data_IF_457776303845
#
_entry.id   IF_457776303845
#
_cell.length_a   1.000
_cell.length_b   1.000
_cell.length_c   1.000
_cell.angle_alpha   90.00
_cell.angle_beta   90.00
_cell.angle_gamma   90.00
#
_symmetry.space_group_name_H-M   'P 1'
#
loop_
_entity.id
_entity.type
_entity.pdbx_description
1 polymer ?
#
# COMPACT_ATOMS: atom_id res chain seq x y z
N UNK A 1 13.31 -0.76 -1.24
CA UNK A 1 12.44 0.18 -2.07
C UNK A 1 13.39 1.44 -2.18
N UNK A 2 14.08 1.62 -2.73
CA UNK A 2 15.11 2.71 -3.36
C UNK A 2 14.66 3.29 -4.77
N UNK A 3 14.29 2.01 -5.45
CA UNK A 3 14.49 2.17 -6.79
C UNK A 3 12.68 2.13 -7.33
N UNK A 4 12.01 3.57 -7.58
CA UNK A 4 10.47 3.78 -7.65
C UNK A 4 10.36 2.92 -9.18
N UNK A 5 10.91 2.47 -9.82
CA UNK A 5 10.88 1.59 -11.05
C UNK A 5 10.43 0.26 -11.23
N UNK A 6 11.49 -0.23 -10.36
CA UNK A 6 11.54 -2.03 -10.08
C UNK A 6 10.39 -2.39 -8.49
N UNK A 7 10.47 -3.52 -8.69
CA UNK A 7 10.38 -4.26 -7.45
C UNK A 7 11.05 -5.14 -6.81
N UNK A 8 10.85 -5.15 -5.46
CA UNK A 8 11.73 -5.51 -4.60
C UNK A 8 11.27 -6.64 -3.55
N UNK A 9 11.83 -8.00 -2.99
CA UNK A 9 11.20 -8.71 -2.27
C UNK A 9 11.14 -7.69 -0.56
N UNK A 10 10.47 -8.63 -0.51
CA UNK A 10 10.31 -7.63 1.13
C UNK A 10 10.15 -8.71 2.37
N UNK A 11 10.70 -8.92 3.34
CA UNK A 11 11.25 -9.67 4.29
C UNK A 11 10.38 -9.25 5.20
N UNK A 12 9.42 -10.09 5.96
CA UNK A 12 9.01 -10.09 6.93
C UNK A 12 9.07 -10.98 7.88
N UNK A 13 9.39 -10.27 9.40
CA UNK A 13 9.73 -11.09 10.69
C UNK A 13 8.39 -10.81 11.64
N UNK A 14 8.81 -11.35 12.73
CA UNK A 14 7.82 -11.43 13.94
C UNK A 14 8.84 -11.96 15.02
N UNK A 15 9.32 -11.37 15.90
CA UNK A 15 10.30 -11.15 16.64
C UNK A 15 10.25 -11.29 18.54
N UNK A 16 10.82 -11.79 18.91
CA UNK A 16 10.38 -11.76 20.60
C UNK A 16 10.90 -10.63 21.20
N UNK A 17 9.93 -10.16 21.94
CA UNK A 17 10.30 -8.35 22.15
C UNK A 17 9.56 -8.86 23.98
N UNK A 18 9.74 -9.46 24.71
CA UNK A 18 8.90 -9.74 25.81
C UNK A 18 7.96 -9.96 26.07
N UNK A 19 6.80 -8.46 26.46
CA UNK A 19 5.71 -8.73 26.45
C UNK A 19 4.96 -9.02 25.58
N UNK A 20 5.34 -8.50 24.10
CA UNK A 20 4.47 -7.78 23.24
C UNK A 20 5.34 -8.40 21.95
N UNK A 21 5.25 -8.85 20.64
CA UNK A 21 6.11 -9.30 20.00
C UNK A 21 6.41 -7.94 18.73
N UNK A 22 7.84 -8.29 18.15
CA UNK A 22 8.44 -7.07 17.57
C UNK A 22 7.93 -7.05 16.03
N UNK A 23 7.28 -6.60 15.03
CA UNK A 23 7.16 -7.31 13.68
C UNK A 23 8.62 -6.05 12.65
N UNK A 24 9.11 -6.79 11.97
CA UNK A 24 10.12 -6.03 11.02
C UNK A 24 9.85 -6.65 10.10
N UNK A 25 10.04 -5.53 9.18
CA UNK A 25 10.05 -5.11 7.83
C UNK A 25 11.73 -4.65 7.11
N UNK A 26 12.50 -5.61 6.35
CA UNK A 26 13.55 -5.85 5.44
C UNK A 26 13.44 -5.12 3.65
N UNK A 27 13.54 -4.60 3.00
CA UNK A 27 13.42 -4.61 1.28
C UNK A 27 14.99 -5.10 0.97
N UNK A 28 15.17 -5.83 0.20
CA UNK A 28 16.21 -6.54 -0.43
C UNK A 28 16.87 -5.40 -1.02
N UNK A 29 16.68 -4.30 -1.74
CA UNK A 29 17.16 -3.45 -2.20
C UNK A 29 17.36 -1.74 -1.32
N UNK A 30 16.77 -1.97 -0.16
CA UNK A 30 17.13 -1.30 1.11
C UNK A 30 17.81 -1.92 2.29
N UNK A 31 19.09 -1.15 2.54
CA UNK A 31 19.64 -1.88 4.06
C UNK A 31 19.15 -1.38 5.40
N UNK A 32 18.24 -0.92 5.45
CA UNK A 32 17.21 -0.50 6.46
C UNK A 32 16.25 -1.16 6.92
N UNK A 33 15.88 -1.82 8.14
CA UNK A 33 14.96 -2.52 8.83
C UNK A 33 14.21 -1.64 9.53
N UNK A 34 12.74 -1.77 8.96
CA UNK A 34 11.59 -0.73 9.91
C UNK A 34 10.76 -1.74 10.65
N UNK A 35 11.16 -1.91 11.88
CA UNK A 35 10.01 -2.00 13.29
C UNK A 35 9.14 -1.43 13.51
N UNK A 36 7.99 -2.20 14.23
CA UNK A 36 6.92 -1.69 15.01
C UNK A 36 6.41 -2.59 16.15
N UNK A 37 5.54 -2.24 17.05
CA UNK A 37 4.54 -3.18 17.63
C UNK A 37 3.46 -3.78 17.01
N UNK A 38 3.20 -3.31 15.77
CA UNK A 38 2.09 -4.36 15.20
C UNK A 38 2.37 -4.42 13.60
N UNK A 39 2.03 -5.40 13.14
CA UNK A 39 2.17 -5.33 11.29
C UNK A 39 1.47 -4.65 10.34
N UNK A 40 0.34 -3.65 10.91
CA UNK A 40 0.00 -2.64 10.60
C UNK A 40 0.86 -1.03 10.71
N UNK A 41 1.20 -1.11 11.60
CA UNK A 41 2.12 0.05 11.97
C UNK A 41 3.53 -0.09 11.19
N UNK A 42 3.96 -1.29 11.04
CA UNK A 42 5.42 -1.02 10.45
C UNK A 42 4.99 -1.41 8.32
N UNK A 43 4.07 -1.85 8.15
CA UNK A 43 3.80 -2.09 6.78
C UNK A 43 3.10 -0.38 6.57
N UNK A 44 2.61 0.62 7.05
CA UNK A 44 1.93 1.86 6.98
C UNK A 44 3.15 2.84 6.58
N UNK A 45 4.66 2.43 7.50
CA UNK A 45 6.14 3.01 7.09
C UNK A 45 6.54 2.74 5.80
N UNK A 46 6.75 1.26 5.49
CA UNK A 46 7.19 1.20 4.60
C UNK A 46 6.52 1.84 3.55
N UNK A 47 4.69 1.35 3.38
CA UNK A 47 4.50 2.06 2.01
C UNK A 47 4.23 3.62 2.07
N UNK A 48 4.11 4.31 3.19
CA UNK A 48 4.51 5.84 2.84
C UNK A 48 6.10 6.37 2.64
N UNK A 49 6.99 5.48 2.46
CA UNK A 49 8.35 5.78 1.99
C UNK A 49 8.27 5.22 0.38
N UNK A 50 7.46 4.06 0.14
CA UNK A 50 7.15 3.81 -1.24
C UNK A 50 6.74 4.75 -2.13
N UNK A 51 5.77 5.33 -1.45
CA UNK A 51 5.30 6.73 -2.08
C UNK A 51 5.97 7.83 -2.08
N UNK A 52 6.57 8.43 -0.78
CA UNK A 52 7.48 9.52 -1.25
C UNK A 52 8.81 9.50 -1.98
N UNK A 53 9.13 7.85 -2.39
CA UNK A 53 10.46 8.07 -3.44
C UNK A 53 9.67 7.71 -4.68
N UNK A 54 8.17 7.52 -4.75
CA UNK A 54 7.62 8.20 -6.16
C UNK A 54 6.76 9.10 -6.37
N UNK A 55 7.43 10.51 -5.33
CA UNK A 55 6.63 11.21 -5.51
C UNK A 55 5.11 11.36 -5.76
N UNK A 56 4.72 10.29 -5.11
CA UNK A 56 3.06 9.91 -5.14
C UNK A 56 2.50 10.06 -3.77
N UNK A 57 0.86 10.59 -3.25
CA UNK A 57 0.25 11.26 -2.36
C UNK A 57 -0.52 9.68 -1.58
N UNK A 58 0.06 9.30 -0.17
CA UNK A 58 -0.42 8.27 0.18
C UNK A 58 -2.01 8.32 0.62
N UNK A 59 -3.09 7.41 0.24
CA UNK A 59 -4.32 7.97 0.14
C UNK A 59 -5.02 6.88 0.75
N UNK A 60 -4.23 5.75 1.08
CA UNK A 60 -5.08 4.79 2.09
C UNK A 60 -4.04 3.98 2.90
N UNK A 61 -4.90 3.47 4.11
CA UNK A 61 -4.04 2.09 5.12
C UNK A 61 -3.78 0.92 4.84
N UNK A 62 -2.58 0.35 4.81
CA UNK A 62 -2.20 -1.44 4.15
C UNK A 62 -3.06 -1.68 5.25
N UNK A 63 -3.47 -3.31 4.69
CA UNK A 63 -3.64 -4.13 5.77
C UNK A 63 -2.59 -4.53 6.02
N UNK A 64 -1.81 -4.46 6.73
CA UNK A 64 -0.34 -5.02 7.54
C UNK A 64 -0.47 -6.09 7.55
N UNK A 65 -1.57 -7.27 7.84
CA UNK A 65 -2.05 -8.92 8.37
C UNK A 65 -1.74 -9.85 7.19
N UNK A 66 -2.12 -8.95 6.09
CA UNK A 66 -2.46 -9.00 4.43
C UNK A 66 -0.98 -9.82 4.54
N UNK A 67 -0.33 -8.67 4.63
CA UNK A 67 1.46 -8.38 3.72
C UNK A 67 2.04 -9.62 4.94
N UNK A 68 1.85 -9.37 6.22
CA UNK A 68 2.61 -10.49 6.98
C UNK A 68 2.52 -11.50 6.68
N UNK A 69 1.11 -12.18 5.75
CA UNK A 69 0.88 -13.90 5.76
C UNK A 69 -0.27 -14.35 6.74
N UNK A 70 -0.57 -13.38 7.56
CA UNK A 70 -1.12 -14.09 8.81
C UNK A 70 -2.82 -14.19 8.53
N UNK A 71 -3.38 -13.24 7.65
CA UNK A 71 -4.44 -13.94 7.24
C UNK A 71 -4.76 -15.07 6.20
N UNK A 72 -3.68 -15.52 5.51
CA UNK A 72 -3.87 -17.08 4.67
C UNK A 72 -4.34 -18.24 5.49
N UNK A 73 -5.25 -19.04 5.22
CA UNK A 73 -5.78 -19.83 6.26
C UNK A 73 -5.18 -20.94 6.09
N UNK A 74 -4.39 -21.07 5.12
CA UNK A 74 -2.76 -22.16 5.28
C UNK A 74 -1.73 -21.73 6.30
N UNK A 75 -1.40 -20.53 6.50
CA UNK A 75 -0.21 -19.96 7.49
C UNK A 75 -1.45 -19.92 9.23
N UNK A 76 -1.95 -19.63 8.87
CA UNK A 76 -2.98 -20.02 10.43
C UNK A 76 -3.23 -20.79 10.64
N UNK A 77 -3.66 -22.23 9.71
CA UNK A 77 -3.60 -23.54 9.79
C UNK A 77 -1.97 -23.65 10.60
N UNK A 78 -1.36 -24.00 10.07
CA UNK A 78 0.86 -24.08 10.53
C UNK A 78 0.88 -23.17 11.73
N UNK A 79 0.04 -22.42 11.86
CA UNK A 79 0.31 -21.68 13.39
C UNK A 79 -0.34 -22.44 14.30
N UNK A 80 -1.20 -22.55 14.34
CA UNK A 80 -2.84 -23.67 14.98
C UNK A 80 -1.96 -25.21 15.25
N UNK A 81 -1.44 -25.53 14.52
CA UNK A 81 -0.15 -26.85 14.32
C UNK A 81 0.73 -26.57 15.37
N UNK A 82 1.09 -25.49 15.52
CA UNK A 82 2.35 -24.99 16.40
C UNK A 82 2.46 -25.77 18.22
N UNK A 83 3.38 -26.51 18.51
CA UNK A 83 3.37 -26.47 20.08
C UNK A 83 2.55 -25.19 20.65
N UNK A 84 1.87 -25.76 21.74
CA UNK A 84 1.55 -25.06 22.49
C UNK A 84 0.47 -24.07 22.19
N UNK A 85 -0.09 -23.82 20.61
CA UNK A 85 -0.83 -22.94 20.46
C UNK A 85 -2.32 -23.16 21.26
N UNK A 86 -2.52 -23.89 21.72
CA UNK A 86 -3.58 -23.98 22.41
C UNK A 86 -3.85 -23.42 23.72
N UNK A 87 -2.47 -22.96 24.17
CA UNK A 87 -1.90 -22.33 25.01
C UNK A 87 -2.69 -20.99 25.37
N UNK A 88 -3.12 -20.33 23.99
CA UNK A 88 -3.62 -19.08 23.63
C UNK A 88 -4.94 -18.56 24.01
N UNK A 89 -5.35 -18.82 25.37
CA UNK A 89 -6.26 -18.70 25.48
C UNK A 89 -7.31 -17.59 25.01
N UNK A 90 -7.15 -16.32 24.65
CA UNK A 90 -7.78 -15.54 23.40
C UNK A 90 -7.54 -15.97 22.06
N UNK A 91 -6.98 -16.80 21.35
CA UNK A 91 -6.97 -16.82 20.22
C UNK A 91 -8.59 -17.21 19.77
N UNK A 92 -8.53 -17.10 18.58
CA UNK A 92 -10.07 -17.74 17.46
C UNK A 92 -9.79 -19.11 17.10
N UNK A 93 -9.45 -19.69 17.21
CA UNK A 93 -9.47 -20.90 16.76
C UNK A 93 -10.73 -20.68 14.73
N UNK A 94 -9.93 -21.07 14.06
CA UNK A 94 -10.27 -21.09 12.87
C UNK A 94 -10.09 -22.49 11.72
N UNK A 95 -11.22 -22.82 11.50
CA UNK A 95 -11.13 -23.71 10.23
C UNK A 95 -10.45 -23.96 9.34
N UNK A 96 -9.61 -24.47 9.35
CA UNK A 96 -8.76 -24.88 7.76
C UNK A 96 -9.93 -25.88 6.88
N UNK A 97 -10.38 -25.17 5.60
CA UNK A 97 -10.75 -26.23 4.38
C UNK A 97 -9.59 -26.00 3.35
N UNK A 98 -9.40 -27.41 3.02
CA UNK A 98 -8.97 -27.87 2.06
C UNK A 98 -9.22 -27.24 0.75
N UNK A 99 -8.56 -26.40 0.08
CA UNK A 99 -8.87 -25.94 -1.37
C UNK A 99 -9.21 -27.50 -1.68
N UNK A 100 -10.47 -27.86 -1.97
CA UNK A 100 -11.37 -28.42 -3.12
C UNK A 100 -10.81 -28.27 -4.49
N UNK A 101 -10.42 -29.46 -4.99
CA UNK A 101 -9.97 -29.18 -6.54
C UNK A 101 -10.88 -29.62 -7.62
N UNK A 102 -11.75 -28.25 -7.93
CA UNK A 102 -12.64 -28.57 -8.38
C UNK A 102 -12.19 -29.54 -9.95
N UNK A 103 -12.73 -30.58 -10.32
CA UNK A 103 -11.96 -31.30 -11.84
C UNK A 103 -12.17 -30.14 -13.24
N UNK A 104 -10.85 -30.44 -13.69
CA UNK A 104 -10.47 -29.34 -14.64
C UNK A 104 -12.29 -29.48 -15.46
N UNK A 105 -12.79 -28.89 -15.23
CA UNK A 105 -14.41 -29.00 -16.49
C UNK A 105 -14.94 -27.82 -16.33
N UNK A 106 -13.81 -26.70 -16.88
CA UNK A 106 -14.55 -25.45 -17.95
C UNK A 106 -13.48 -24.84 -18.18
N UNK A 107 -12.98 -24.14 -19.37
CA UNK A 107 -12.72 -23.31 -19.89
C UNK A 107 -12.87 -21.81 -19.36
N UNK A 108 -12.05 -21.42 -18.63
CA UNK A 108 -11.99 -19.96 -18.56
C UNK A 108 -10.20 -19.57 -19.04
N UNK A 109 -10.03 -19.44 -20.09
CA UNK A 109 -8.97 -18.80 -20.61
C UNK A 109 -8.38 -17.52 -19.25
N UNK A 110 -7.33 -18.20 -18.75
CA UNK A 110 -6.74 -17.40 -17.77
C UNK A 110 -4.78 -17.03 -18.45
N UNK A 111 -4.84 -15.71 -19.08
CA UNK A 111 -3.40 -15.46 -19.26
C UNK A 111 -2.32 -15.70 -17.86
N UNK A 112 -1.55 -16.35 -18.18
CA UNK A 112 -0.09 -16.62 -17.45
C UNK A 112 0.21 -15.57 -17.05
N UNK A 113 0.06 -15.28 -15.99
CA UNK A 113 0.85 -14.71 -14.69
C UNK A 113 1.20 -15.37 -12.96
N UNK A 114 1.00 -16.39 -13.44
CA UNK A 114 1.28 -17.66 -12.09
C UNK A 114 2.82 -17.86 -11.82
N UNK A 115 3.62 -16.76 -11.25
CA UNK A 115 4.46 -16.28 -11.00
C UNK A 115 5.05 -16.34 -9.47
N UNK A 116 5.19 -17.15 -8.37
CA UNK A 116 4.99 -17.56 -7.12
C UNK A 116 4.09 -16.66 -6.78
N UNK A 117 3.23 -17.22 -5.28
CA UNK A 117 2.60 -16.97 -4.52
C UNK A 117 1.27 -16.09 -4.33
N UNK A 118 0.49 -16.77 -5.56
CA UNK A 118 -1.33 -16.75 -5.09
C UNK A 118 -1.96 -15.70 -4.23
N UNK A 119 -1.44 -14.26 -4.72
CA UNK A 119 -2.19 -13.36 -3.82
C UNK A 119 -3.16 -12.78 -5.29
N UNK A 120 -4.65 -12.97 -4.98
CA UNK A 120 -5.47 -12.12 -5.92
C UNK A 120 -6.10 -11.08 -5.19
N UNK A 121 -5.41 -9.71 -5.47
CA UNK A 121 -5.44 -8.53 -4.96
C UNK A 121 -6.86 -8.28 -5.79
N UNK A 122 -7.88 -8.47 -6.39
CA UNK A 122 -8.91 -8.90 -7.22
C UNK A 122 -10.38 -8.97 -5.88
N UNK A 123 -9.77 -10.02 -4.93
CA UNK A 123 -10.45 -10.70 -4.02
C UNK A 123 -11.19 -9.69 -2.66
N UNK A 124 -9.68 -9.25 -2.38
CA UNK A 124 -10.15 -7.81 -1.33
C UNK A 124 -11.31 -7.31 -1.33
N UNK A 125 -11.36 -6.39 -2.75
CA UNK A 125 -12.55 -5.81 -3.09
C UNK A 125 -13.99 -6.11 -2.98
N UNK A 126 -13.65 -7.65 -2.87
CA UNK A 126 -15.62 -7.87 -2.87
C UNK A 126 -15.99 -7.81 -1.72
N UNK A 127 -15.58 -7.99 -0.52
CA UNK A 127 -15.92 -7.98 1.03
C UNK A 127 -15.86 -6.66 1.17
N UNK A 128 -15.85 -5.42 0.67
CA UNK A 128 -15.97 -4.02 1.44
C UNK A 128 -16.95 -3.28 1.27
N UNK A 129 -17.63 -4.13 -0.31
CA UNK A 129 -18.66 -3.15 -0.38
C UNK A 129 -19.83 -2.55 0.36
N UNK A 130 -19.84 -2.76 2.08
CA UNK A 130 -21.09 -2.73 2.02
C UNK A 130 -21.30 -1.08 3.29
N UNK A 131 -20.38 -0.20 3.09
CA UNK A 131 -20.46 1.27 3.69
C UNK A 131 -19.47 2.35 3.51
N UNK A 132 -19.43 2.64 1.78
CA UNK A 132 -19.16 3.99 1.98
C UNK A 132 -20.01 4.29 0.42
N UNK A 133 -20.36 5.88 0.64
CA UNK A 133 -21.15 6.28 -0.22
C UNK A 133 -20.35 6.65 -1.98
N UNK A 134 -20.80 6.62 -3.06
CA UNK A 134 -20.86 6.14 -4.31
C UNK A 134 -20.15 7.31 -4.93
N UNK A 135 -19.68 8.50 -4.19
CA UNK A 135 -19.16 9.96 -4.69
C UNK A 135 -18.18 9.67 -5.40
N UNK A 136 -17.05 9.17 -5.43
CA UNK A 136 -15.65 9.58 -5.95
C UNK A 136 -15.06 8.40 -6.81
N UNK A 137 -15.60 7.42 -7.40
CA UNK A 137 -15.55 6.84 -8.57
C UNK A 137 -15.99 7.34 -9.65
N UNK A 138 -16.29 8.29 -9.84
CA UNK A 138 -16.55 9.55 -11.14
C UNK A 138 -15.50 10.58 -11.65
N UNK A 139 -14.78 10.40 -10.72
CA UNK A 139 -13.35 11.33 -10.66
C UNK A 139 -12.38 10.69 -11.64
N UNK A 140 -12.01 9.83 -11.75
CA UNK A 140 -11.10 9.08 -11.88
C UNK A 140 -11.08 8.72 -13.57
N UNK A 141 -12.39 8.68 -14.22
CA UNK A 141 -12.61 8.19 -15.65
C UNK A 141 -12.84 9.73 -16.35
N UNK A 142 -13.09 10.79 -15.44
CA UNK A 142 -13.30 12.35 -16.57
C UNK A 142 -11.10 12.37 -16.92
N UNK A 143 -10.33 12.19 -16.14
CA UNK A 143 -9.25 13.03 -16.07
C UNK A 143 -8.27 11.86 -17.38
N UNK A 144 -8.87 10.80 -18.09
CA UNK A 144 -8.08 9.76 -19.10
C UNK A 144 -8.60 10.59 -20.28
N UNK A 145 -9.63 11.21 -20.67
CA UNK A 145 -10.35 11.80 -21.73
C UNK A 145 -9.36 12.95 -22.75
N UNK A 146 -8.23 13.45 -22.31
CA UNK A 146 -7.30 14.67 -22.26
C UNK A 146 -5.58 14.33 -22.76
N UNK A 147 -5.24 12.76 -22.97
CA UNK A 147 -3.70 12.87 -23.95
C UNK A 147 -3.66 12.05 -24.85
N UNK A 148 -4.34 12.66 -25.87
CA UNK A 148 -3.22 12.73 -27.22
C UNK A 148 -2.11 13.55 -27.86
N UNK A 149 -1.08 13.05 -28.32
CA UNK A 149 0.33 13.44 -28.35
C UNK A 149 0.15 14.24 -29.78
N UNK A 150 0.16 15.27 -30.32
CA UNK A 150 0.60 15.77 -31.58
C UNK A 150 1.55 17.14 -31.71
N UNK A 151 2.42 16.81 -32.82
CA UNK A 151 3.72 17.51 -33.67
C UNK A 151 3.41 18.78 -33.47
N UNK A 152 4.75 19.24 -33.20
CA UNK A 152 5.22 20.95 -34.32
C UNK A 152 4.54 21.91 -35.38
N UNK A 153 4.83 23.18 -34.79
CA UNK A 153 5.25 24.05 -35.51
C UNK A 153 4.81 25.34 -35.01
N UNK A 154 5.72 26.18 -35.27
CA UNK A 154 6.21 28.05 -34.94
C UNK A 154 5.09 28.94 -36.11
N UNK A 155 5.03 29.73 -35.28
CA UNK A 155 4.66 31.04 -35.42
C UNK A 155 4.09 32.47 -34.72
N UNK A 156 4.27 33.39 -35.36
CA UNK A 156 4.43 34.91 -34.16
C UNK A 156 3.09 35.80 -34.57
N UNK A 157 2.68 36.08 -33.14
CA UNK A 157 2.05 37.65 -33.37
C UNK A 157 1.63 38.68 -31.66
N UNK A 158 2.10 39.39 -32.09
CA UNK A 158 1.66 40.78 -30.98
C UNK A 158 0.75 40.60 -30.47
N UNK A 159 0.94 41.13 -28.97
CA UNK A 159 0.74 42.46 -28.42
C UNK A 159 -0.86 42.77 -28.52
N UNK A 160 -1.51 43.43 -27.31
CA UNK A 160 -1.09 44.25 -26.29
C UNK A 160 -1.62 43.89 -25.04
N UNK A 161 -1.17 44.05 -23.39
CA UNK A 161 -1.37 44.66 -22.42
C UNK A 161 -2.78 44.40 -21.52
N UNK A 162 -2.54 43.83 -20.14
CA UNK A 162 -3.05 44.09 -19.26
C UNK A 162 -2.43 43.32 -17.97
N UNK A 163 -2.11 44.16 -17.23
CA UNK A 163 -0.89 44.29 -16.16
C UNK A 163 -2.25 44.28 -14.71
N UNK A 164 -1.73 43.02 -13.86
CA UNK A 164 -2.67 43.89 -12.49
C UNK A 164 -1.55 43.90 -11.36
N UNK A 165 -1.28 44.59 -10.71
CA UNK A 165 0.21 44.84 -9.52
C UNK A 165 0.50 44.10 -8.87
N UNK A 166 1.54 43.81 -8.20
CA UNK A 166 2.59 43.42 -7.06
C UNK A 166 1.76 43.40 -6.03
N UNK A 167 1.41 42.83 -4.85
CA UNK A 167 1.24 42.84 -3.48
C UNK A 167 1.99 42.03 -2.92
N UNK A 168 2.97 42.92 -1.97
CA UNK A 168 4.16 41.93 -1.22
C UNK A 168 3.44 42.34 0.09
N UNK A 169 3.21 40.87 0.65
CA UNK A 169 2.81 40.88 2.08
C UNK A 169 3.99 41.14 2.53
N UNK A 170 3.46 42.20 3.98
CA UNK A 170 4.64 42.66 5.16
C UNK A 170 5.57 41.87 5.73
N UNK A 171 7.06 41.65 6.29
CA UNK A 171 7.48 40.54 6.95
C UNK A 171 7.10 40.61 8.66
N UNK A 172 7.41 39.32 9.43
CA UNK A 172 6.88 39.49 10.84
C UNK A 172 7.68 39.98 11.51
N UNK A 173 7.09 40.13 12.91
CA UNK A 173 7.89 41.56 14.10
C UNK A 173 9.12 40.32 14.30
N UNK A 174 10.33 40.85 15.53
CA UNK A 174 11.58 40.09 16.05
C UNK A 174 10.37 39.80 17.14
N UNK A 175 11.45 38.49 17.84
CA UNK A 175 11.20 37.87 19.35
C UNK A 175 12.21 38.75 20.38
N UNK A 176 11.47 38.50 21.65
CA UNK A 176 11.61 39.49 22.61
C UNK A 176 13.27 39.00 23.65
N UNK A 177 14.23 39.55 24.12
CA UNK A 177 15.49 39.18 24.67
C UNK A 177 14.63 38.71 26.28
N UNK A 178 14.77 37.65 26.59
CA UNK A 178 14.23 37.34 27.88
C UNK A 178 15.91 37.70 28.68
N UNK A 179 15.22 38.15 29.89
CA UNK A 179 16.98 38.73 30.81
C UNK A 179 17.67 37.49 31.92
#
# INVERSE_FOLDING_TARGET
MVDPKSDTQYTCRILDNGREPKFEVTADDCPMTYSGPTPTTVWTIIVRRAFAIRNQEYGHNPVGPDFFGLRKNTIAKMIQDLPNASKCSQYVWQTFEPARFNKPGRSRRRAATDVMGGVNYNLTNGRLLNNVPTQYASRYERNQKYRQPSTSSSSSSSSPVNRPSITSSPPPPPLPHLP
#
